data_IF_020998129551
#
_entry.id   IF_020998129551
#
_cell.length_a   1.000
_cell.length_b   1.000
_cell.length_c   1.000
_cell.angle_alpha   90.00
_cell.angle_beta   90.00
_cell.angle_gamma   90.00
#
_symmetry.space_group_name_H-M   'P 1'
#
loop_
_entity.id
_entity.type
_entity.pdbx_description
1 polymer ?
#
# COMPACT_ATOMS: atom_id res chain seq x y z
N UNK A 1 5.27 15.88 -13.74
CA UNK A 1 6.83 16.09 -13.47
C UNK A 1 7.53 14.43 -13.79
N UNK A 2 8.68 14.11 -13.80
CA UNK A 2 8.67 12.46 -14.64
C UNK A 2 9.84 12.41 -13.55
N UNK A 3 10.06 10.65 -12.86
CA UNK A 3 11.19 10.10 -11.83
C UNK A 3 11.43 8.94 -12.14
N UNK A 4 12.73 8.83 -12.71
CA UNK A 4 12.84 7.66 -12.70
C UNK A 4 13.89 7.32 -11.27
N UNK A 5 14.08 6.94 -10.68
CA UNK A 5 15.03 6.63 -9.18
C UNK A 5 16.07 5.96 -9.98
N UNK A 6 16.14 5.20 -10.94
CA UNK A 6 17.81 4.50 -10.85
C UNK A 6 17.50 4.88 -12.63
N UNK A 7 18.58 4.74 -13.55
CA UNK A 7 19.02 4.66 -15.04
C UNK A 7 19.91 3.97 -15.26
N UNK A 8 19.81 3.71 -16.65
CA UNK A 8 20.95 2.63 -17.34
C UNK A 8 21.19 3.10 -18.79
N UNK A 9 20.80 4.80 -18.36
CA UNK A 9 20.98 5.30 -20.03
C UNK A 9 22.59 5.29 -20.68
N UNK A 10 23.51 5.23 -19.55
CA UNK A 10 25.12 5.42 -19.89
C UNK A 10 25.34 3.90 -19.77
N UNK A 11 26.78 3.82 -20.26
CA UNK A 11 27.01 2.34 -19.58
C UNK A 11 27.97 2.40 -18.56
N UNK A 12 28.10 3.64 -17.63
CA UNK A 12 28.45 3.00 -16.17
C UNK A 12 27.47 2.67 -15.30
N UNK A 13 26.14 3.54 -15.46
CA UNK A 13 24.68 3.38 -14.94
C UNK A 13 24.16 2.12 -15.07
N UNK A 14 24.63 1.35 -16.36
CA UNK A 14 23.96 0.13 -17.05
C UNK A 14 25.19 -0.85 -16.16
N UNK A 15 26.07 -1.21 -16.10
CA UNK A 15 26.74 -1.87 -15.53
C UNK A 15 26.71 -1.81 -13.67
N UNK A 16 26.18 -0.90 -13.26
CA UNK A 16 26.13 -0.99 -11.78
C UNK A 16 25.19 -0.91 -11.52
N UNK A 17 24.05 -0.80 -12.30
CA UNK A 17 22.52 -1.61 -11.77
C UNK A 17 22.13 -2.81 -11.35
N UNK A 18 21.73 -3.47 -9.93
CA UNK A 18 21.30 -4.33 -9.67
C UNK A 18 20.24 -4.15 -8.95
N UNK A 19 19.44 -5.71 -8.17
CA UNK A 19 18.69 -5.82 -7.62
C UNK A 19 18.58 -5.48 -6.43
N UNK A 20 19.88 -5.36 -5.81
CA UNK A 20 19.95 -4.68 -4.40
C UNK A 20 19.71 -3.11 -4.12
N UNK A 21 20.28 -2.52 -5.43
CA UNK A 21 19.98 -1.09 -5.75
C UNK A 21 18.14 -0.88 -5.55
N UNK A 22 17.90 -1.87 -6.29
CA UNK A 22 16.25 -1.86 -6.49
C UNK A 22 15.40 -1.38 -5.50
N UNK A 23 15.58 -2.63 -4.74
CA UNK A 23 14.98 -2.64 -3.47
C UNK A 23 15.16 -2.24 -2.42
N UNK A 24 15.95 -1.14 -2.36
CA UNK A 24 16.44 -0.65 -1.12
C UNK A 24 15.59 0.86 -1.15
N UNK A 25 14.91 0.41 0.11
CA UNK A 25 13.76 1.41 0.09
C UNK A 25 14.46 2.87 0.82
N UNK A 26 15.39 2.73 1.73
CA UNK A 26 15.52 4.13 1.94
C UNK A 26 16.02 5.00 0.50
N UNK A 27 16.61 4.21 -0.52
CA UNK A 27 17.45 5.15 -1.85
C UNK A 27 16.25 5.42 -2.21
N UNK A 28 15.09 4.54 -2.66
CA UNK A 28 13.06 5.07 -3.03
C UNK A 28 12.90 6.03 -2.30
N UNK A 29 12.62 6.07 -0.60
CA UNK A 29 12.30 6.32 0.19
C UNK A 29 13.11 8.80 -0.16
N UNK A 30 14.52 8.79 -0.17
CA UNK A 30 15.51 9.71 -0.52
C UNK A 30 14.29 9.92 -1.89
N UNK A 31 14.58 9.23 -3.14
CA UNK A 31 14.36 10.11 -4.51
C UNK A 31 13.13 10.49 -4.35
N UNK A 32 11.86 9.85 -3.78
CA UNK A 32 10.36 10.26 -3.76
C UNK A 32 10.21 11.46 -2.79
N UNK A 33 10.49 11.54 -1.54
CA UNK A 33 10.84 12.74 -0.22
C UNK A 33 11.05 14.00 -0.82
N UNK A 34 11.86 14.22 -1.44
CA UNK A 34 12.68 15.16 -1.95
C UNK A 34 11.81 16.14 -2.50
N UNK A 35 10.51 15.21 -3.21
CA UNK A 35 9.53 16.42 -3.77
C UNK A 35 8.50 17.08 -3.06
N UNK A 36 8.46 16.86 -2.16
CA UNK A 36 7.38 17.06 -0.92
C UNK A 36 7.57 18.39 -0.62
N UNK A 37 8.53 19.96 -0.75
CA UNK A 37 8.66 20.80 -1.33
C UNK A 37 7.55 21.19 -2.28
N UNK A 38 7.58 20.69 -3.69
CA UNK A 38 6.76 20.65 -4.71
C UNK A 38 5.40 20.27 -4.45
N UNK A 39 5.26 19.21 -3.92
CA UNK A 39 3.87 18.94 -3.47
C UNK A 39 2.84 20.06 -2.53
N UNK A 40 3.37 20.72 -1.38
CA UNK A 40 3.37 21.43 -0.61
C UNK A 40 3.22 22.98 -1.74
N UNK A 41 3.78 23.65 -2.55
CA UNK A 41 4.02 24.34 -3.80
C UNK A 41 2.62 24.11 -4.35
N UNK A 42 2.43 22.81 -4.69
CA UNK A 42 0.64 22.43 -5.52
C UNK A 42 0.06 23.26 -4.52
N UNK A 43 0.10 22.07 -3.54
CA UNK A 43 -0.96 22.43 -2.35
C UNK A 43 -1.89 24.04 -2.08
N UNK A 44 -0.92 24.49 -2.32
CA UNK A 44 -0.53 26.47 -1.95
C UNK A 44 -2.14 26.91 -3.06
N UNK A 45 -1.65 26.49 -4.12
CA UNK A 45 -2.51 27.22 -5.59
C UNK A 45 -3.65 25.90 -6.08
N UNK A 46 -3.87 24.62 -5.00
CA UNK A 46 -5.21 23.76 -5.12
C UNK A 46 -4.76 23.33 -6.01
N UNK A 47 -3.82 22.71 -7.07
CA UNK A 47 -3.56 21.83 -7.87
C UNK A 47 -2.63 20.73 -7.48
N UNK A 48 -2.83 19.55 -7.96
CA UNK A 48 -2.62 18.37 -7.57
C UNK A 48 -1.07 18.14 -8.25
N UNK A 49 -0.41 17.76 -7.26
CA UNK A 49 1.12 17.46 -8.09
C UNK A 49 1.34 15.67 -8.27
N UNK A 50 1.78 15.85 -9.50
CA UNK A 50 1.53 14.44 -10.29
C UNK A 50 3.31 13.82 -10.86
N UNK A 51 3.12 12.50 -10.49
CA UNK A 51 4.11 12.00 -11.27
C UNK A 51 3.72 11.27 -12.55
N UNK A 52 3.99 12.15 -13.77
CA UNK A 52 3.44 12.32 -15.05
C UNK A 52 4.05 11.09 -16.25
N UNK A 53 5.42 10.47 -15.11
CA UNK A 53 5.47 9.80 -15.83
C UNK A 53 7.04 8.80 -14.75
N UNK A 54 7.00 7.31 -14.77
CA UNK A 54 8.03 6.51 -13.90
C UNK A 54 7.96 5.79 -14.63
N UNK A 55 9.55 4.60 -13.84
CA UNK A 55 9.00 3.08 -13.93
C UNK A 55 10.24 2.90 -12.99
N UNK A 56 10.76 1.78 -12.89
CA UNK A 56 12.47 1.25 -12.49
C UNK A 56 13.25 1.37 -12.46
N UNK A 57 13.52 1.64 -13.36
CA UNK A 57 14.88 1.95 -14.44
C UNK A 57 14.33 3.03 -15.87
N UNK A 58 15.03 4.04 -15.70
CA UNK A 58 15.36 4.65 -17.18
C UNK A 58 15.72 4.37 -18.08
N UNK A 59 15.60 4.72 -19.63
CA UNK A 59 15.95 4.11 -21.06
C UNK A 59 15.39 2.51 -20.95
N UNK A 60 13.97 2.39 -20.92
CA UNK A 60 13.19 1.27 -21.28
C UNK A 60 13.52 0.11 -20.42
N UNK A 61 14.23 0.22 -19.25
CA UNK A 61 14.25 -0.66 -18.12
C UNK A 61 15.89 -1.43 -18.43
N UNK A 62 16.26 -2.93 -17.13
CA UNK A 62 16.86 -3.40 -17.73
C UNK A 62 16.39 -4.79 -17.52
N UNK A 63 16.52 -5.70 -18.30
CA UNK A 63 15.94 -6.77 -18.16
C UNK A 63 16.67 -7.89 -16.96
N UNK A 64 16.59 -8.90 -16.10
CA UNK A 64 16.99 -9.47 -14.96
C UNK A 64 16.91 -8.46 -13.97
N UNK A 65 16.06 -7.09 -13.82
CA UNK A 65 15.85 -6.13 -12.81
C UNK A 65 14.69 -6.00 -12.54
N UNK A 66 14.08 -5.08 -13.89
CA UNK A 66 12.65 -4.40 -14.14
C UNK A 66 11.73 -4.98 -14.38
N UNK A 67 12.29 -6.50 -15.17
CA UNK A 67 10.98 -7.21 -14.99
C UNK A 67 11.25 -8.25 -14.24
N UNK A 68 11.28 -8.48 -12.97
CA UNK A 68 11.48 -9.25 -12.12
C UNK A 68 10.28 -8.61 -10.68
N UNK A 69 10.21 -9.92 -9.88
CA UNK A 69 9.41 -9.86 -8.94
C UNK A 69 10.12 -8.34 -8.03
N UNK A 70 11.45 -8.44 -7.67
CA UNK A 70 11.82 -7.31 -6.92
C UNK A 70 11.29 -5.14 -8.11
N UNK A 71 11.16 -5.85 -9.09
CA UNK A 71 10.64 -4.66 -9.61
C UNK A 71 9.27 -4.11 -8.95
N UNK A 72 8.49 -5.34 -8.98
CA UNK A 72 6.77 -5.57 -8.68
C UNK A 72 7.06 -5.03 -7.15
N UNK A 73 7.87 -5.39 -6.27
CA UNK A 73 7.89 -5.00 -4.48
C UNK A 73 7.93 -3.38 -4.74
N UNK A 74 9.21 -3.15 -5.15
CA UNK A 74 9.72 -1.56 -5.53
C UNK A 74 8.73 -1.07 -5.86
N UNK A 75 7.68 -1.26 -7.15
CA UNK A 75 6.63 -0.43 -7.92
C UNK A 75 5.34 -0.37 -6.54
N UNK A 76 5.62 -1.52 -5.55
CA UNK A 76 4.21 -0.95 -4.33
C UNK A 76 4.78 0.36 -3.57
N UNK A 77 6.41 -0.36 -3.39
CA UNK A 77 6.76 0.77 -1.83
C UNK A 77 6.65 2.03 -2.63
N UNK A 78 7.29 2.68 -4.05
CA UNK A 78 6.79 3.81 -4.86
C UNK A 78 6.13 4.01 -5.09
N UNK A 79 4.90 3.60 -5.18
CA UNK A 79 3.48 4.52 -4.81
C UNK A 79 2.93 4.61 -3.69
N UNK A 80 3.24 3.87 -2.46
CA UNK A 80 2.70 4.40 -1.28
C UNK A 80 3.97 4.89 -0.42
N UNK A 81 5.16 5.28 -1.07
CA UNK A 81 5.78 6.21 -0.35
C UNK A 81 5.70 7.87 -0.92
N UNK A 82 4.86 7.37 -2.46
CA UNK A 82 4.65 8.78 -3.03
C UNK A 82 3.51 9.09 -2.74
N UNK A 83 2.19 8.27 -2.05
CA UNK A 83 1.19 8.97 -1.04
C UNK A 83 1.46 9.36 0.03
N UNK A 84 2.28 8.38 0.72
CA UNK A 84 2.66 9.17 2.07
C UNK A 84 3.36 10.70 2.37
N UNK A 85 3.50 11.49 0.91
CA UNK A 85 4.54 12.35 1.17
C UNK A 85 3.42 13.20 0.00
N UNK A 86 2.24 12.89 -0.28
CA UNK A 86 0.90 13.86 -0.98
C UNK A 86 0.94 14.01 -2.36
N UNK A 87 1.76 12.93 -3.33
CA UNK A 87 1.50 12.87 -4.35
C UNK A 87 0.66 12.12 -4.97
N UNK A 88 -0.59 13.06 -5.43
CA UNK A 88 -1.86 12.37 -5.94
C UNK A 88 -1.70 11.55 -6.87
N UNK A 89 -0.87 11.56 -8.07
CA UNK A 89 -1.23 10.40 -9.08
C UNK A 89 0.04 9.91 -9.29
N UNK A 90 0.32 8.64 -9.50
CA UNK A 90 1.55 8.00 -10.23
C UNK A 90 1.34 7.32 -11.62
N UNK A 91 1.65 7.69 -12.83
CA UNK A 91 1.61 7.49 -14.12
C UNK A 91 3.14 6.09 -14.28
N UNK A 92 2.85 5.04 -14.20
CA UNK A 92 3.67 3.74 -14.78
C UNK A 92 3.87 4.04 -16.67
N UNK A 93 4.93 4.57 -16.70
CA UNK A 93 5.50 4.70 -18.07
C UNK A 93 5.51 2.94 -18.57
N UNK A 94 4.36 2.81 -20.17
CA UNK A 94 4.75 1.51 -20.62
C UNK A 94 5.22 1.74 -22.16
N UNK A 95 5.80 0.95 -22.13
CA UNK A 95 6.58 1.23 -23.74
C UNK A 95 6.13 -0.71 -24.87
N UNK A 96 6.14 -0.07 -25.87
CA UNK A 96 6.14 -1.09 -26.84
C UNK A 96 7.35 -2.60 -26.37
N UNK A 97 8.58 -1.84 -26.52
CA UNK A 97 9.74 -2.73 -26.59
C UNK A 97 10.34 -2.87 -24.51
N UNK A 98 9.63 -1.74 -24.18
CA UNK A 98 10.35 -1.63 -23.08
C UNK A 98 10.49 -2.83 -21.73
N UNK A 99 11.66 -3.03 -21.23
CA UNK A 99 11.67 -4.49 -19.85
C UNK A 99 11.11 -4.18 -18.83
N UNK A 100 11.13 -3.13 -18.32
CA UNK A 100 9.83 -2.24 -17.42
C UNK A 100 8.29 -2.50 -17.53
N UNK A 101 7.91 -2.96 -18.67
CA UNK A 101 6.56 -3.30 -19.46
C UNK A 101 5.69 -4.03 -18.43
N UNK A 102 4.49 -3.60 -17.64
CA UNK A 102 4.16 -4.67 -16.72
C UNK A 102 3.17 -6.07 -17.52
N UNK A 103 3.26 -5.88 -18.62
CA UNK A 103 2.71 -6.78 -19.51
C UNK A 103 3.33 -6.87 -21.05
N UNK A 104 3.27 -7.75 -22.04
CA UNK A 104 3.26 -8.08 -23.31
C UNK A 104 2.01 -8.02 -23.83
N UNK A 105 0.79 -7.38 -24.89
CA UNK A 105 0.33 -7.80 -25.33
C UNK A 105 0.37 -8.60 -26.59
N UNK A 106 1.33 -8.78 -27.29
CA UNK A 106 1.63 -9.10 -28.57
C UNK A 106 3.27 -9.58 -28.63
N UNK A 107 3.53 -11.03 -29.12
CA UNK A 107 5.12 -10.86 -29.07
C UNK A 107 5.59 -9.84 -30.27
N UNK A 108 7.01 -9.76 -30.06
CA UNK A 108 7.47 -9.07 -30.42
C UNK A 108 9.29 -9.38 -30.76
N UNK A 109 10.38 -9.15 -31.71
CA UNK A 109 11.44 -9.35 -31.76
C UNK A 109 12.36 -8.55 -30.92
N UNK A 110 13.17 -8.79 -30.12
CA UNK A 110 14.05 -7.68 -29.22
C UNK A 110 15.06 -8.61 -29.13
N UNK A 111 16.20 -7.45 -29.16
CA UNK A 111 17.52 -7.86 -28.64
C UNK A 111 18.25 -9.69 -28.87
N UNK A 112 17.69 -9.95 -30.41
CA UNK A 112 17.92 -10.96 -31.45
C UNK A 112 16.93 -12.09 -30.68
N UNK A 113 16.01 -12.18 -29.71
CA UNK A 113 15.40 -13.17 -29.49
C UNK A 113 13.82 -12.72 -29.85
N UNK A 114 12.69 -13.64 -29.69
CA UNK A 114 11.01 -13.26 -29.75
C UNK A 114 10.81 -13.26 -28.62
N UNK A 115 10.03 -11.96 -27.93
CA UNK A 115 9.22 -12.07 -26.61
C UNK A 115 7.72 -12.74 -27.34
N UNK A 116 7.32 -13.47 -26.33
CA UNK A 116 6.31 -13.84 -26.53
C UNK A 116 4.68 -12.77 -25.59
N UNK A 117 3.51 -12.80 -25.78
CA UNK A 117 2.55 -12.22 -25.38
C UNK A 117 2.65 -12.76 -23.34
N UNK A 118 2.99 -12.29 -22.52
CA UNK A 118 2.40 -11.93 -21.12
C UNK A 118 2.55 -11.05 -20.26
N UNK A 119 1.82 -11.72 -19.03
CA UNK A 119 2.28 -10.69 -17.81
C UNK A 119 3.16 -11.31 -17.20
N UNK A 120 3.81 -9.87 -16.99
CA UNK A 120 5.16 -9.76 -16.18
C UNK A 120 4.90 -8.84 -14.42
N UNK A 121 6.16 -9.33 -13.78
CA UNK A 121 5.74 -9.29 -12.41
C UNK A 121 4.94 -7.75 -12.33
N UNK A 122 5.17 -6.83 -12.78
CA UNK A 122 5.40 -5.12 -12.51
C UNK A 122 3.37 -4.92 -12.32
N UNK A 123 2.99 -5.96 -13.13
CA UNK A 123 1.70 -6.30 -13.03
C UNK A 123 0.40 -6.59 -11.78
N UNK A 124 1.34 -7.45 -10.92
CA UNK A 124 0.98 -7.94 -9.53
C UNK A 124 1.24 -7.02 -8.85
N UNK A 125 2.05 -5.91 -8.67
CA UNK A 125 2.32 -4.88 -7.93
C UNK A 125 1.20 -3.84 -7.72
N UNK A 126 0.31 -3.55 -9.41
CA UNK A 126 -0.60 -2.75 -9.78
C UNK A 126 -1.70 -3.69 -9.18
N UNK A 127 -1.71 -4.83 -9.19
CA UNK A 127 -3.03 -5.49 -8.67
C UNK A 127 -3.16 -5.62 -7.59
N UNK A 128 -1.90 -5.77 -6.32
CA UNK A 128 -2.22 -5.60 -4.78
C UNK A 128 -2.64 -4.63 -4.51
N UNK A 129 -1.73 -3.08 -5.39
CA UNK A 129 -2.29 -2.02 -5.08
C UNK A 129 -3.23 -1.95 -4.95
N UNK A 130 -3.90 -2.56 -6.18
CA UNK A 130 -5.59 -1.69 -5.81
C UNK A 130 -6.25 -2.33 -4.95
N UNK A 131 -6.09 -3.97 -4.48
CA UNK A 131 -6.30 -4.00 -2.80
C UNK A 131 -5.96 -3.15 -1.59
N UNK A 132 -4.78 -2.21 -1.65
CA UNK A 132 -4.44 -1.58 -0.93
C UNK A 132 -5.34 -0.85 -1.07
N UNK A 133 -5.91 0.05 -2.14
CA UNK A 133 -6.53 1.06 -2.24
C UNK A 133 -8.20 0.85 -2.26
N UNK A 134 -8.69 -0.33 -2.49
CA UNK A 134 -10.22 -0.62 -2.52
C UNK A 134 -11.24 -0.04 -1.18
N UNK A 135 -12.37 0.71 -1.73
CA UNK A 135 -13.01 0.75 -0.27
C UNK A 135 -13.06 -0.87 0.11
N UNK A 136 -13.47 -0.76 1.72
CA UNK A 136 -14.25 -1.70 2.29
C UNK A 136 -15.41 -1.96 2.88
N UNK A 137 -16.23 -0.55 2.67
CA UNK A 137 -17.62 -0.41 2.86
C UNK A 137 -18.18 -0.29 1.72
N UNK A 138 -19.04 -1.18 0.96
CA UNK A 138 -20.26 -1.55 -0.43
C UNK A 138 -21.23 0.01 0.30
N UNK A 139 -21.64 0.86 0.22
CA UNK A 139 -22.57 1.85 0.30
C UNK A 139 -22.65 3.10 0.30
N UNK A 140 -23.56 3.41 -0.66
CA UNK A 140 -24.30 4.83 -1.32
C UNK A 140 -23.41 5.24 -2.75
N UNK A 141 -24.26 5.98 -3.62
CA UNK A 141 -24.07 5.47 -5.07
C UNK A 141 -22.40 6.37 -5.20
N UNK A 142 -22.54 6.42 -7.15
CA UNK A 142 -21.22 7.24 -7.97
C UNK A 142 -20.70 8.18 -6.94
N UNK A 143 -19.50 8.60 -5.83
CA UNK A 143 -18.84 9.43 -5.28
C UNK A 143 -19.00 9.58 -3.72
N UNK A 144 -19.40 8.44 -2.55
CA UNK A 144 -19.95 7.82 -1.87
C UNK A 144 -18.42 7.05 -0.96
N UNK A 145 -17.33 6.57 -1.68
CA UNK A 145 -16.79 6.11 -1.87
C UNK A 145 -15.85 6.02 -0.30
N UNK A 146 -15.34 5.32 0.25
CA UNK A 146 -14.30 5.60 1.54
C UNK A 146 -13.36 6.18 1.08
N UNK A 147 -12.75 7.53 1.76
CA UNK A 147 -11.24 7.84 0.89
C UNK A 147 -10.17 7.38 1.59
N UNK A 148 -9.42 6.98 1.23
CA UNK A 148 -8.03 6.58 2.05
C UNK A 148 -7.43 7.42 1.84
N UNK A 149 -6.33 7.76 3.15
CA UNK A 149 -4.52 8.47 3.23
C UNK A 149 -3.47 7.40 3.58
N UNK A 150 -2.41 8.09 3.28
CA UNK A 150 -1.56 6.54 3.58
C UNK A 150 -0.51 7.71 4.63
N UNK A 151 0.01 6.84 5.63
CA UNK A 151 0.72 7.18 6.17
C UNK A 151 2.30 6.50 6.12
N UNK A 152 3.45 6.92 6.09
CA UNK A 152 4.72 5.70 6.50
C UNK A 152 4.74 5.30 7.84
N UNK A 153 5.31 4.08 8.69
CA UNK A 153 5.23 3.58 9.51
C UNK A 153 6.65 4.22 9.77
N UNK A 154 7.10 4.62 10.76
CA UNK A 154 8.06 5.22 11.15
C UNK A 154 9.11 4.03 11.73
N UNK A 155 8.50 2.86 12.23
CA UNK A 155 9.29 1.73 12.79
C UNK A 155 9.83 0.52 11.84
N UNK A 156 8.93 0.66 10.30
CA UNK A 156 9.28 -0.36 9.48
C UNK A 156 9.50 0.68 8.03
N UNK A 157 10.55 1.69 8.28
CA UNK A 157 11.47 2.08 7.68
C UNK A 157 13.15 2.30 7.74
N UNK A 158 13.45 0.87 6.85
CA UNK A 158 14.60 0.88 7.00
C UNK A 158 15.37 0.23 5.54
N UNK A 159 16.76 -0.12 5.26
CA UNK A 159 16.77 -0.19 3.85
C UNK A 159 16.01 -1.70 3.24
N UNK A 160 15.94 -2.60 3.95
CA UNK A 160 14.95 -3.76 3.04
C UNK A 160 13.74 -4.03 3.99
N UNK A 161 12.90 -2.42 4.63
CA UNK A 161 11.80 -3.07 5.08
C UNK A 161 10.96 -1.62 4.87
N UNK A 162 9.63 -1.46 4.69
CA UNK A 162 9.23 -0.21 4.42
C UNK A 162 7.63 -0.74 4.59
N UNK A 163 7.00 -0.13 5.72
CA UNK A 163 5.61 0.00 6.42
C UNK A 163 4.92 0.75 5.82
N UNK A 164 3.20 0.61 6.23
CA UNK A 164 2.66 1.82 5.64
C UNK A 164 0.95 1.32 6.26
N UNK A 165 0.33 2.86 7.03
CA UNK A 165 -0.68 2.80 7.45
C UNK A 165 -1.83 3.36 6.61
N UNK A 166 -2.92 3.00 6.27
CA UNK A 166 -4.15 3.16 5.21
C UNK A 166 -5.02 3.77 6.29
N UNK A 167 -5.29 4.58 6.41
CA UNK A 167 -6.55 5.40 7.02
C UNK A 167 -7.61 5.87 6.23
N UNK A 168 -9.14 4.93 6.68
CA UNK A 168 -10.30 5.79 5.79
C UNK A 168 -10.64 6.80 6.84
N UNK A 169 -11.66 7.54 5.98
CA UNK A 169 -12.16 8.42 6.72
C UNK A 169 -13.84 8.25 6.17
N UNK A 170 -14.47 8.23 6.86
CA UNK A 170 -16.27 7.77 6.33
C UNK A 170 -16.35 8.87 5.12
N UNK A 171 -17.55 8.25 4.57
CA UNK A 171 -18.05 9.45 3.45
C UNK A 171 -18.63 10.78 4.34
N UNK A 172 -18.50 11.74 3.63
CA UNK A 172 -19.30 12.66 4.25
C UNK A 172 -20.54 12.42 3.96
N UNK A 173 -21.37 12.16 5.18
CA UNK A 173 -23.05 12.48 4.89
C UNK A 173 -23.07 13.61 4.94
N UNK A 174 -23.81 14.00 3.85
CA UNK A 174 -24.24 15.42 3.59
C UNK A 174 -24.44 16.25 4.64
N UNK A 175 -23.21 17.77 5.40
CA UNK A 175 -23.75 18.65 6.16
C UNK A 175 -24.67 19.01 5.62
N UNK A 176 -26.16 19.36 6.14
CA UNK A 176 -26.40 20.24 5.96
C UNK A 176 -27.68 19.87 5.09
N UNK A 177 -28.91 18.65 6.21
CA UNK A 177 -30.22 19.06 5.45
C UNK A 177 -31.18 18.91 6.90
N UNK A 178 -30.47 19.89 7.99
CA UNK A 178 -31.40 20.80 8.80
C UNK A 178 -32.29 21.68 7.95
N UNK A 179 -32.83 21.57 7.19
CA UNK A 179 -33.93 22.76 6.60
C UNK A 179 -34.12 23.86 7.37
N UNK A 180 -33.90 24.77 7.90
CA UNK A 180 -34.32 25.83 8.94
C UNK A 180 -35.73 25.80 8.37
N UNK A 181 -37.08 25.66 9.25
CA UNK A 181 -38.18 26.09 8.80
C UNK A 181 -38.35 27.77 8.10
N UNK A 182 -39.10 27.60 7.15
CA UNK A 182 -39.50 29.10 6.30
C UNK A 182 -40.05 30.02 7.31
N UNK A 183 -39.46 31.24 7.95
CA UNK A 183 -40.13 32.43 8.90
C UNK A 183 -39.48 33.29 7.88
N UNK A 184 -40.71 34.02 7.31
CA UNK A 184 -39.85 35.27 6.96
C UNK A 184 -40.27 36.09 8.18
N UNK A 185 -38.63 37.43 7.43
CA UNK A 185 -39.08 39.01 7.84
C UNK A 185 -37.79 39.12 7.12
N UNK A 186 -38.12 40.61 6.80
CA UNK A 186 -37.43 41.51 5.86
C UNK A 186 -36.27 42.53 6.63
N UNK A 187 -34.86 42.58 6.24
CA UNK A 187 -34.07 43.71 6.33
C UNK A 187 -32.42 43.37 6.35
N UNK A 188 -31.79 44.86 6.25
CA UNK A 188 -30.58 44.41 5.39
C UNK A 188 -29.27 44.67 6.19
N UNK A 189 -28.41 44.42 6.45
CA UNK A 189 -27.15 45.16 7.21
C UNK A 189 -26.09 44.31 7.14
N UNK A 190 -24.93 45.01 6.15
CA UNK A 190 -23.84 45.44 6.30
C UNK A 190 -22.80 44.15 6.40
N UNK A 191 -22.29 43.51 5.44
CA UNK A 191 -20.46 43.02 6.04
C UNK A 191 -19.89 43.40 6.28
N UNK A 192 -19.01 43.38 7.48
CA UNK A 192 -18.03 43.46 8.59
C UNK A 192 -17.69 42.30 8.57
N UNK A 193 -15.94 42.32 8.12
CA UNK A 193 -15.31 41.12 8.07
C UNK A 193 -14.71 41.12 9.49
N UNK A 194 -15.94 39.59 10.40
CA UNK A 194 -14.99 39.00 11.30
C UNK A 194 -15.55 37.96 11.17
N UNK A 195 -15.34 36.52 10.13
CA UNK A 195 -15.06 34.96 10.01
C UNK A 195 -14.44 34.46 10.37
N UNK A 196 -13.97 34.17 11.98
CA UNK A 196 -12.97 33.06 12.23
C UNK A 196 -13.65 31.88 11.48
N UNK A 197 -13.55 31.45 10.43
CA UNK A 197 -13.75 30.12 9.63
C UNK A 197 -12.89 28.93 10.61
N UNK A 198 -13.98 28.66 11.52
CA UNK A 198 -13.94 27.80 12.94
C UNK A 198 -13.57 26.11 11.64
N UNK A 199 -12.60 26.21 11.59
CA UNK A 199 -12.58 24.71 10.78
C UNK A 199 -13.02 23.49 11.09
N UNK A 200 -14.33 22.71 10.57
CA UNK A 200 -14.60 21.69 10.92
C UNK A 200 -13.86 20.62 11.51
N UNK A 201 -14.36 20.20 12.66
CA UNK A 201 -13.88 19.55 13.78
C UNK A 201 -13.33 18.26 12.64
N UNK A 202 -12.00 18.12 12.96
CA UNK A 202 -11.55 16.71 12.08
C UNK A 202 -12.27 15.75 11.64
N UNK A 203 -12.01 15.45 10.20
CA UNK A 203 -13.16 14.12 10.36
C UNK A 203 -12.24 12.79 10.20
N UNK A 204 -12.88 12.43 11.58
CA UNK A 204 -11.73 10.92 12.98
C UNK A 204 -11.55 9.96 12.24
N UNK A 205 -10.22 10.08 11.44
CA UNK A 205 -9.79 9.45 10.61
C UNK A 205 -9.64 7.42 11.28
N UNK A 206 -10.04 6.54 10.48
CA UNK A 206 -9.91 5.08 11.35
C UNK A 206 -8.70 4.54 10.55
N UNK A 207 -7.99 3.58 11.37
CA UNK A 207 -6.71 2.54 10.38
C UNK A 207 -7.32 1.44 10.27
N UNK A 208 -7.27 1.31 8.93
CA UNK A 208 -8.09 0.44 7.96
C UNK A 208 -7.49 -0.77 7.57
N UNK A 209 -5.87 0.01 6.89
CA UNK A 209 -5.32 -1.26 6.98
C UNK A 209 -4.19 -1.06 7.29
N UNK A 210 -2.69 -2.40 7.10
CA UNK A 210 -1.28 -2.08 7.17
C UNK A 210 -0.91 -3.22 6.08
N UNK A 211 0.56 -2.13 5.62
CA UNK A 211 0.96 -3.15 4.72
C UNK A 211 2.66 -2.84 4.86
N UNK A 212 3.04 -4.56 5.34
CA UNK A 212 4.51 -4.37 5.29
C UNK A 212 5.28 -5.11 4.03
N UNK A 213 6.26 -4.31 3.37
CA UNK A 213 7.04 -4.94 2.30
C UNK A 213 8.49 -5.75 3.29
N UNK A 214 8.87 -6.72 2.91
CA UNK A 214 9.92 -7.08 3.06
C UNK A 214 11.10 -6.64 2.12
N UNK A 215 11.91 -5.84 1.96
CA UNK A 215 12.56 -5.56 0.59
C UNK A 215 13.69 -6.19 0.34
N UNK A 216 13.76 -7.67 1.67
CA UNK A 216 15.20 -8.29 1.58
C UNK A 216 15.81 -9.10 0.22
N UNK A 217 16.93 -8.67 -0.54
CA UNK A 217 17.13 -9.61 -1.82
C UNK A 217 17.11 -10.89 -1.47
N UNK A 218 16.33 -11.85 -2.07
CA UNK A 218 16.18 -13.53 -2.15
C UNK A 218 16.40 -13.86 -3.19
N UNK A 219 17.37 -14.61 -3.48
CA UNK A 219 17.04 -14.97 -5.40
C UNK A 219 17.20 -16.45 -5.04
N UNK A 220 15.95 -16.69 -5.56
CA UNK A 220 15.28 -18.17 -5.75
C UNK A 220 15.52 -18.98 -6.95
N UNK A 221 15.05 -20.17 -7.32
CA UNK A 221 15.45 -20.73 -8.37
C UNK A 221 14.62 -21.34 -8.54
N UNK A 222 13.37 -20.71 -9.01
CA UNK A 222 12.13 -21.05 -9.64
C UNK A 222 11.66 -19.91 -10.37
N UNK A 223 10.50 -19.89 -10.84
CA UNK A 223 10.05 -18.70 -11.76
C UNK A 223 11.11 -17.64 -12.45
N UNK A 224 12.50 -18.02 -12.90
CA UNK A 224 13.35 -17.62 -13.75
C UNK A 224 12.99 -16.96 -14.73
N UNK A 225 12.04 -17.31 -15.73
CA UNK A 225 11.93 -17.43 -16.91
C UNK A 225 10.63 -16.59 -17.39
N UNK A 226 10.18 -15.76 -18.16
CA UNK A 226 8.87 -15.53 -18.40
C UNK A 226 8.82 -15.31 -20.17
N UNK A 227 7.69 -16.12 -20.86
CA UNK A 227 8.07 -15.69 -22.11
C UNK A 227 7.94 -14.72 -23.04
N UNK A 228 7.78 -13.77 -22.91
CA UNK A 228 7.48 -11.81 -22.56
C UNK A 228 8.66 -11.48 -21.90
N UNK A 229 10.14 -12.01 -21.77
CA UNK A 229 11.06 -11.04 -21.06
C UNK A 229 12.20 -12.08 -22.02
N UNK A 230 13.24 -11.21 -21.88
CA UNK A 230 14.55 -12.21 -22.35
C UNK A 230 15.15 -13.40 -21.59
N UNK A 231 15.30 -14.37 -22.27
CA UNK A 231 15.82 -15.30 -21.79
C UNK A 231 17.56 -15.19 -21.40
N UNK A 232 17.91 -14.62 -22.05
CA UNK A 232 19.85 -14.29 -21.86
C UNK A 232 19.91 -13.75 -20.48
N UNK A 233 18.82 -12.94 -19.85
CA UNK A 233 18.65 -12.09 -18.61
C UNK A 233 18.15 -13.65 -17.28
N UNK A 234 17.85 -14.51 -17.57
CA UNK A 234 17.12 -15.32 -16.81
C UNK A 234 17.70 -15.51 -15.29
N UNK A 235 17.77 -15.50 -13.95
CA UNK A 235 18.46 -15.69 -13.30
C UNK A 235 19.39 -16.95 -12.71
N UNK A 236 20.77 -16.49 -12.47
CA UNK A 236 21.68 -17.93 -12.87
C UNK A 236 22.12 -17.77 -10.75
N UNK A 237 21.83 -16.49 -10.42
CA UNK A 237 22.49 -16.25 -9.08
C UNK A 237 21.84 -16.53 -7.93
N UNK A 238 21.95 -17.27 -6.96
CA UNK A 238 20.66 -17.69 -5.96
C UNK A 238 21.45 -17.56 -5.05
N UNK A 239 20.52 -17.47 -3.92
CA UNK A 239 20.49 -17.32 -2.40
C UNK A 239 20.85 -18.36 -1.77
N UNK A 240 21.82 -18.52 -0.59
CA UNK A 240 22.49 -19.30 -0.37
C UNK A 240 21.38 -19.73 0.77
N UNK A 241 21.19 -21.52 1.11
CA UNK A 241 20.19 -21.55 2.58
C UNK A 241 19.17 -21.34 2.25
N UNK A 242 18.14 -21.53 3.49
CA UNK A 242 16.61 -21.31 3.30
C UNK A 242 16.39 -19.92 3.73
N UNK A 243 15.29 -19.38 2.86
CA UNK A 243 14.32 -18.07 2.58
C UNK A 243 14.20 -17.81 3.94
N UNK A 244 15.05 -16.40 4.51
CA UNK A 244 14.38 -15.67 5.91
C UNK A 244 12.96 -15.59 6.13
N UNK A 245 12.22 -15.66 7.16
CA UNK A 245 11.19 -15.57 7.32
C UNK A 245 11.31 -14.24 9.20
N UNK A 246 10.66 -13.79 9.07
CA UNK A 246 10.34 -12.85 10.18
C UNK A 246 8.84 -12.78 10.12
N UNK A 247 9.03 -12.33 12.00
CA UNK A 247 7.54 -12.16 12.29
C UNK A 247 7.02 -10.67 12.77
N UNK A 248 6.48 -9.84 12.39
CA UNK A 248 6.29 -8.50 12.70
C UNK A 248 5.14 -8.67 13.76
N UNK A 249 5.56 -7.85 14.77
CA UNK A 249 4.24 -7.55 15.80
C UNK A 249 4.23 -6.17 15.08
N UNK A 250 2.46 -5.54 15.43
CA UNK A 250 2.09 -4.67 14.89
C UNK A 250 0.64 -4.05 15.89
N UNK A 251 1.32 -2.96 16.72
CA UNK A 251 0.23 -2.05 17.98
C UNK A 251 -0.62 -1.13 17.00
N UNK A 252 -1.61 -1.92 17.19
CA UNK A 252 -3.40 -1.22 16.12
C UNK A 252 -4.06 -0.59 17.22
N UNK A 253 -5.23 0.20 16.93
CA UNK A 253 -6.22 0.14 17.45
C UNK A 253 -7.90 -0.68 17.10
N UNK A 254 -7.14 -1.61 16.53
CA UNK A 254 -8.07 -2.80 16.09
C UNK A 254 -8.08 -3.75 17.36
N UNK A 255 -9.88 -4.04 17.64
CA UNK A 255 -10.08 -4.35 18.95
C UNK A 255 -9.68 -5.81 18.99
N UNK A 256 -8.99 -6.38 20.21
CA UNK A 256 -9.04 -7.68 20.33
C UNK A 256 -9.98 -8.30 20.11
N UNK A 257 -9.99 -10.18 19.51
CA UNK A 257 -10.60 -10.82 19.06
C UNK A 257 -11.10 -10.96 17.60
N UNK A 258 -11.09 -9.61 17.14
CA UNK A 258 -11.70 -9.59 15.80
C UNK A 258 -10.36 -10.25 14.89
N UNK A 259 -10.91 -10.46 13.38
CA UNK A 259 -9.92 -11.22 12.61
C UNK A 259 -9.50 -9.73 11.33
N UNK A 260 -8.40 -9.42 11.22
CA UNK A 260 -7.73 -8.73 9.93
C UNK A 260 -7.92 -10.06 8.51
N UNK A 261 -8.31 -9.66 7.44
CA UNK A 261 -7.94 -10.46 5.87
C UNK A 261 -6.19 -10.45 6.12
N UNK A 262 -5.70 -11.06 5.38
CA UNK A 262 -4.53 -10.91 4.84
C UNK A 262 -4.43 -11.36 3.05
N UNK A 263 -3.69 -10.50 2.66
CA UNK A 263 -3.43 -10.14 1.20
C UNK A 263 -2.04 -10.42 1.18
N UNK A 264 -1.49 -11.22 -0.10
CA UNK A 264 0.19 -11.27 0.22
C UNK A 264 0.78 -10.96 -1.27
N UNK A 265 1.54 -10.22 -1.50
CA UNK A 265 2.25 -10.31 -2.78
C UNK A 265 3.48 -11.12 -2.79
N UNK A 266 3.58 -12.69 -3.89
CA UNK A 266 4.35 -13.59 -3.35
C UNK A 266 5.26 -14.01 -4.69
N UNK A 267 6.40 -14.30 -4.98
CA UNK A 267 6.95 -15.24 -5.35
C UNK A 267 8.40 -15.86 -5.20
N UNK A 268 8.91 -16.81 -6.17
CA UNK A 268 9.90 -17.92 -5.47
C UNK A 268 11.24 -16.74 -4.97
N UNK A 269 11.38 -15.98 -5.48
CA UNK A 269 12.26 -14.88 -4.89
C UNK A 269 12.51 -13.62 -5.87
N UNK A 270 13.35 -12.42 -5.23
CA UNK A 270 13.26 -11.26 -6.24
C UNK A 270 14.11 -10.97 -7.56
N UNK A 271 14.44 -12.00 -7.95
CA UNK A 271 15.05 -12.25 -9.46
C UNK A 271 13.81 -13.33 -10.08
N UNK A 272 12.45 -13.58 -9.65
CA UNK A 272 11.31 -14.21 -10.26
C UNK A 272 11.10 -13.00 -11.15
N UNK A 273 10.94 -13.81 -12.66
CA UNK A 273 9.91 -13.21 -13.88
C UNK A 273 8.76 -13.99 -13.78
N UNK A 274 8.18 -15.10 -13.57
CA UNK A 274 7.14 -15.80 -13.56
C UNK A 274 6.76 -16.25 -11.99
N UNK A 275 5.52 -17.12 -11.82
CA UNK A 275 5.15 -17.40 -10.74
C UNK A 275 4.58 -17.05 -9.37
N UNK A 276 4.89 -14.99 -9.80
CA UNK A 276 4.34 -13.91 -8.94
C UNK A 276 2.96 -14.22 -8.81
N UNK A 277 2.29 -14.06 -7.95
CA UNK A 277 0.88 -14.22 -7.46
C UNK A 277 0.65 -13.34 -6.36
N UNK A 278 -0.70 -12.94 -6.16
CA UNK A 278 -1.37 -11.98 -5.04
C UNK A 278 -2.08 -12.91 -4.39
N UNK A 279 -2.21 -13.19 -3.35
CA UNK A 279 -2.65 -14.69 -2.49
C UNK A 279 -3.18 -15.56 -3.71
N UNK A 280 -2.23 -16.16 -4.19
CA UNK A 280 -2.38 -17.18 -5.26
C UNK A 280 -3.23 -16.82 -6.53
N UNK A 281 -3.82 -15.77 -6.71
CA UNK A 281 -4.31 -15.20 -7.88
C UNK A 281 -2.96 -14.96 -9.00
N UNK A 282 -3.55 -15.40 -10.13
CA UNK A 282 -2.41 -15.52 -11.09
C UNK A 282 -3.31 -15.26 -12.35
N UNK A 283 -2.72 -14.47 -13.64
CA UNK A 283 -3.34 -14.05 -14.57
C UNK A 283 -2.93 -14.98 -16.14
N UNK A 284 -3.86 -15.19 -16.96
CA UNK A 284 -3.86 -15.70 -18.18
C UNK A 284 -2.54 -14.94 -19.29
N UNK A 285 -1.43 -15.02 -19.57
CA UNK A 285 -0.51 -14.53 -20.15
C UNK A 285 -1.22 -14.32 -21.35
N UNK A 286 -2.00 -14.63 -22.12
CA UNK A 286 -2.36 -14.01 -23.36
C UNK A 286 -3.83 -13.03 -23.07
N UNK A 287 -4.82 -13.50 -22.19
CA UNK A 287 -5.96 -12.61 -22.64
C UNK A 287 -6.21 -12.05 -21.38
N UNK A 288 -5.05 -12.10 -20.10
CA UNK A 288 -5.24 -11.06 -19.02
C UNK A 288 -6.41 -11.09 -17.88
N UNK A 289 -7.24 -12.35 -18.28
CA UNK A 289 -7.89 -13.29 -17.30
C UNK A 289 -7.55 -13.34 -15.97
N UNK A 290 -8.26 -13.50 -14.74
CA UNK A 290 -7.53 -13.87 -13.42
C UNK A 290 -7.98 -14.97 -13.22
N UNK A 291 -6.70 -16.31 -12.97
CA UNK A 291 -6.39 -17.59 -13.20
C UNK A 291 -6.52 -17.87 -11.30
N UNK A 292 -7.81 -18.15 -11.22
CA UNK A 292 -7.61 -18.14 -9.25
C UNK A 292 -6.90 -19.39 -9.23
N UNK A 293 -6.20 -19.18 -7.81
CA UNK A 293 -5.34 -20.41 -6.61
C UNK A 293 -6.68 -21.90 -6.73
N UNK A 294 -5.78 -22.65 -7.13
CA UNK A 294 -5.96 -24.12 -6.70
C UNK A 294 -6.88 -24.66 -5.44
N UNK A 295 -6.63 -23.56 -4.53
CA UNK A 295 -6.97 -23.38 -3.14
C UNK A 295 -8.38 -22.53 -3.03
N UNK A 296 -8.70 -21.43 -3.99
CA UNK A 296 -10.06 -20.93 -4.08
C UNK A 296 -11.36 -21.87 -3.92
N UNK A 297 -12.20 -21.89 -2.93
CA UNK A 297 -13.07 -22.87 -2.78
C UNK A 297 -14.00 -22.51 -4.26
N UNK A 298 -14.38 -23.78 -4.71
CA UNK A 298 -14.87 -24.01 -6.39
C UNK A 298 -16.02 -23.18 -6.34
N UNK A 299 -15.76 -21.90 -7.47
CA UNK A 299 -16.59 -21.19 -7.95
C UNK A 299 -16.17 -19.69 -8.38
N UNK A 300 -14.84 -19.33 -7.70
CA UNK A 300 -14.77 -18.10 -7.90
C UNK A 300 -13.47 -17.70 -7.96
N UNK A 301 -12.92 -16.62 -9.29
CA UNK A 301 -11.39 -16.34 -8.92
C UNK A 301 -11.30 -15.41 -7.76
N UNK A 302 -11.38 -15.84 -6.58
CA UNK A 302 -11.19 -15.29 -5.23
C UNK A 302 -9.68 -15.34 -5.08
N UNK A 303 -8.88 -14.46 -3.97
CA UNK A 303 -7.95 -14.59 -3.45
C UNK A 303 -7.94 -15.92 -2.38
N UNK A 304 -6.70 -16.43 -2.09
CA UNK A 304 -6.89 -17.88 -1.80
C UNK A 304 -6.93 -16.84 0.32
N UNK A 305 -7.81 -17.54 1.21
CA UNK A 305 -8.30 -17.17 2.58
C UNK A 305 -7.47 -16.89 3.65
N UNK A 306 -7.28 -16.03 4.18
CA UNK A 306 -6.26 -15.88 5.21
C UNK A 306 -6.33 -15.11 6.03
N UNK A 307 -6.20 -15.17 7.49
CA UNK A 307 -6.86 -14.28 8.78
C UNK A 307 -5.77 -14.32 9.41
N UNK A 308 -5.79 -13.40 10.73
CA UNK A 308 -4.57 -13.27 11.58
C UNK A 308 -5.98 -12.79 12.58
N UNK A 309 -5.92 -12.94 13.75
CA UNK A 309 -6.65 -12.66 15.12
C UNK A 309 -5.74 -11.30 15.64
N UNK A 310 -6.69 -10.51 16.09
CA UNK A 310 -6.31 -9.01 16.81
C UNK A 310 -5.78 -9.94 18.34
N UNK A 311 -4.62 -9.99 18.76
CA UNK A 311 -4.41 -10.10 19.85
C UNK A 311 -4.71 -9.19 21.02
N UNK A 312 -4.27 -9.42 22.45
CA UNK A 312 -4.78 -8.22 23.29
C UNK A 312 -3.61 -7.18 23.05
N UNK A 313 -4.13 -5.98 23.61
CA UNK A 313 -3.88 -4.93 23.50
C UNK A 313 -3.85 -4.03 21.86
N UNK A 314 -4.91 -4.99 21.28
CA UNK A 314 -4.45 -4.53 19.76
C UNK A 314 -3.55 -5.06 18.88
N UNK A 315 -2.94 -5.99 19.50
CA UNK A 315 -1.60 -6.63 18.94
C UNK A 315 -1.97 -7.50 17.72
N UNK A 316 -1.48 -7.20 15.99
CA UNK A 316 -1.55 -8.47 15.17
C UNK A 316 0.19 -8.94 14.96
N UNK A 317 0.12 -10.40 14.98
CA UNK A 317 1.34 -11.20 14.82
C UNK A 317 1.19 -11.68 12.92
N UNK A 318 2.32 -10.99 12.61
CA UNK A 318 2.30 -11.71 11.25
C UNK A 318 3.74 -12.28 10.68
N UNK A 319 3.43 -13.54 9.72
CA UNK A 319 4.68 -13.55 9.34
C UNK A 319 5.15 -13.67 7.89
N UNK A 320 6.35 -12.96 8.03
CA UNK A 320 6.64 -12.21 6.43
C UNK A 320 7.73 -13.17 6.04
N UNK A 321 7.77 -13.91 5.07
CA UNK A 321 8.91 -14.10 3.73
C UNK A 321 9.93 -13.07 3.58
N UNK A 322 11.20 -13.20 3.13
CA UNK A 322 12.25 -11.98 3.03
C UNK A 322 11.90 -12.00 1.32
N UNK A 323 11.96 -10.85 0.88
CA UNK A 323 10.70 -10.25 -0.65
C UNK A 323 9.32 -10.50 -0.37
N UNK A 324 8.75 -10.56 0.04
CA UNK A 324 6.78 -10.42 0.22
C UNK A 324 6.61 -8.83 0.62
N UNK A 325 5.19 -8.80 0.23
CA UNK A 325 4.33 -7.69 0.37
C UNK A 325 3.49 -8.67 1.04
N UNK A 326 2.82 -7.65 2.57
CA UNK A 326 1.92 -8.34 3.09
C UNK A 326 0.66 -6.70 3.29
N UNK A 327 -0.65 -7.29 3.30
CA UNK A 327 -1.46 -6.09 3.62
C UNK A 327 -2.71 -6.77 4.18
N UNK A 328 -2.95 -6.31 5.64
CA UNK A 328 -3.53 -6.65 6.20
C UNK A 328 -5.35 -5.66 6.58
N UNK A 329 -5.71 -6.33 6.52
CA UNK A 329 -7.17 -5.57 6.02
C UNK A 329 -8.18 -5.72 7.48
N UNK A 330 -8.53 -4.49 7.92
CA UNK A 330 -9.96 -4.65 8.99
C UNK A 330 -11.13 -3.95 8.48
N UNK A 331 -11.99 -5.19 8.13
CA UNK A 331 -13.38 -4.88 7.74
C UNK A 331 -13.85 -3.80 9.16
N UNK A 332 -14.19 -4.44 10.55
CA UNK A 332 -14.88 -3.97 11.59
C UNK A 332 -14.16 -3.26 12.55
N UNK A 333 -13.76 -1.91 12.07
CA UNK A 333 -13.20 -0.20 13.34
C UNK A 333 -14.20 -0.32 14.01
N UNK A 334 -15.14 -1.06 14.56
CA UNK A 334 -16.32 -0.29 15.63
C UNK A 334 -15.65 -0.32 16.65
N UNK A 335 -15.88 0.83 17.60
CA UNK A 335 -15.07 1.13 19.17
C UNK A 335 -15.51 -0.54 19.95
N UNK A 336 -14.61 -0.73 20.71
CA UNK A 336 -14.72 -1.92 21.37
C UNK A 336 -15.61 -1.79 22.52
N UNK A 337 -16.41 -2.57 22.38
CA UNK A 337 -17.64 -2.86 23.22
C UNK A 337 -19.13 -1.99 22.92
N UNK A 338 -20.22 -3.21 23.15
CA UNK A 338 -20.76 -4.15 24.12
C UNK A 338 -21.45 -4.98 24.02
N UNK A 339 -21.46 -6.32 24.42
CA UNK A 339 -22.10 -7.31 24.68
C UNK A 339 -23.54 -7.74 23.57
N UNK A 340 -23.26 -9.20 23.05
CA UNK A 340 -24.30 -9.61 22.40
C UNK A 340 -25.46 -9.79 23.10
N UNK A 341 -26.64 -9.18 22.47
CA UNK A 341 -27.89 -9.14 23.30
C UNK A 341 -28.54 -10.50 23.73
N UNK A 342 -28.10 -11.00 24.86
CA UNK A 342 -28.63 -12.36 25.49
C UNK A 342 -28.09 -12.62 27.25
N UNK A 343 -29.03 -11.74 27.53
CA UNK A 343 -28.86 -12.04 29.38
C UNK A 343 -29.41 -11.01 29.99
N UNK A 344 -30.20 -10.50 30.24
CA UNK A 344 -31.01 -9.60 31.41
C UNK A 344 -30.73 -9.75 33.06
N UNK A 345 -30.39 -8.86 33.42
CA UNK A 345 -29.92 -8.56 34.42
C UNK A 345 -30.26 -7.52 35.20
N UNK A 346 -31.11 -6.43 36.10
CA UNK A 346 -30.87 -5.84 37.09
C UNK A 346 -30.13 -4.06 36.92
N UNK A 347 -30.79 -3.79 37.39
CA UNK A 347 -30.61 -1.72 36.88
C UNK A 347 -29.49 -1.48 38.46
N UNK A 348 -29.26 -0.04 37.94
CA UNK A 348 -28.38 0.57 39.98
C UNK A 348 -28.18 2.06 39.05
N UNK A 349 -29.05 2.81 39.38
CA UNK A 349 -29.13 3.95 39.11
C UNK A 349 -27.99 4.99 40.02
N UNK A 350 -27.31 6.04 39.62
CA UNK A 350 -26.50 6.32 40.47
C UNK A 350 -25.93 7.69 40.04
N UNK A 351 -25.61 9.00 40.18
CA UNK A 351 -25.12 10.07 40.76
C UNK A 351 -24.19 11.12 39.01
N UNK A 352 -24.80 11.71 39.16
CA UNK A 352 -24.56 13.02 38.66
C UNK A 352 -23.24 13.86 39.62
N UNK A 353 -21.90 14.70 38.70
CA UNK A 353 -21.41 15.12 39.41
C UNK A 353 -20.36 15.96 38.34
N UNK A 354 -20.54 17.13 38.73
CA UNK A 354 -20.02 18.34 37.80
C UNK A 354 -18.73 18.39 38.53
N UNK A 355 -17.61 19.00 37.10
CA UNK A 355 -16.38 19.49 37.61
C UNK A 355 -15.83 20.32 36.56
N UNK A 356 -15.57 21.67 37.08
CA UNK A 356 -15.22 22.81 36.08
C UNK A 356 -13.68 22.71 35.60
N UNK A 357 -13.77 23.75 34.39
CA UNK A 357 -12.71 24.04 33.65
C UNK A 357 -11.16 24.64 33.80
N UNK A 358 -10.02 24.07 33.21
CA UNK A 358 -9.10 25.23 32.71
C UNK A 358 -8.75 25.28 31.34
N UNK A 359 -8.76 26.07 31.00
CA UNK A 359 -8.17 26.76 29.79
C UNK A 359 -6.50 26.18 29.52
N UNK A 360 -5.64 25.68 28.43
CA UNK A 360 -4.56 26.19 28.52
C UNK A 360 -4.24 25.98 26.84
N UNK A 361 -3.82 27.22 26.07
CA UNK A 361 -3.87 26.97 24.60
C UNK A 361 -2.26 26.76 24.08
N UNK A 362 -2.42 25.76 23.45
CA UNK A 362 -0.79 25.33 22.73
C UNK A 362 -1.17 24.60 21.20
N UNK A 363 -1.07 25.26 20.26
CA UNK A 363 -1.48 25.77 18.64
C UNK A 363 -1.19 23.96 18.14
N UNK A 364 -1.78 23.84 17.55
CA UNK A 364 -2.04 22.24 16.61
C UNK A 364 -0.55 22.18 16.24
N UNK A 365 0.32 20.69 16.94
CA UNK A 365 1.41 19.99 16.48
C UNK A 365 0.25 19.02 15.73
N UNK A 366 1.11 18.73 14.73
CA UNK A 366 0.46 17.44 14.14
C UNK A 366 0.59 16.14 14.91
N UNK A 367 -1.04 15.46 15.07
CA UNK A 367 -0.53 14.39 16.04
C UNK A 367 0.15 13.33 14.99
N UNK A 368 1.46 13.18 15.63
CA UNK A 368 2.39 12.20 15.30
C UNK A 368 1.79 10.64 15.89
N UNK A 369 0.92 10.20 15.06
CA UNK A 369 -0.11 8.32 15.23
C UNK A 369 1.50 7.93 15.51
N UNK A 370 1.66 7.55 16.18
CA UNK A 370 3.36 6.35 16.64
C UNK A 370 2.67 5.01 16.73
N UNK A 371 2.54 4.26 15.52
CA UNK A 371 2.01 2.81 15.41
C UNK A 371 3.72 2.49 15.37
N UNK A 372 3.34 1.53 16.43
CA UNK A 372 5.23 0.82 16.70
C UNK A 372 5.11 -0.73 16.06
N UNK A 373 5.76 -1.12 15.59
CA UNK A 373 6.14 -2.58 14.04
C UNK A 373 7.47 -2.77 14.99
N UNK A 374 7.52 -4.25 15.52
CA UNK A 374 8.72 -4.85 16.42
C UNK A 374 8.95 -6.69 15.27
N UNK A 375 10.32 -6.35 14.75
CA UNK A 375 10.22 -7.67 13.43
C UNK A 375 11.52 -8.44 14.86
N UNK A 376 10.84 -9.50 14.94
CA UNK A 376 11.41 -10.64 16.02
C UNK A 376 11.69 -11.56 14.77
N UNK A 377 13.27 -11.76 14.04
CA UNK A 377 14.32 -12.87 13.74
C UNK A 377 13.61 -14.38 14.16
N UNK A 378 13.25 -14.98 13.72
CA UNK A 378 13.44 -16.36 14.31
C UNK A 378 14.74 -17.28 13.44
N UNK A 379 15.67 -17.10 14.15
CA UNK A 379 16.70 -17.36 13.78
C UNK A 379 16.79 -19.41 13.71
N UNK A 380 17.30 -20.11 12.71
CA UNK A 380 17.05 -21.39 12.87
C UNK A 380 18.11 -21.56 12.83
N UNK A 381 19.05 -21.41 13.83
CA UNK A 381 20.74 -21.66 13.91
C UNK A 381 20.34 -23.32 14.12
N UNK A 382 20.53 -24.20 13.21
CA UNK A 382 20.94 -25.31 13.34
C UNK A 382 22.41 -25.98 13.12
N UNK A 383 23.18 -26.01 14.27
CA UNK A 383 24.46 -26.07 14.11
C UNK A 383 25.13 -27.30 13.14
#
# INVERSE_FOLDING_TARGET
MHLYPQSTCDPARWHRMRLDLLSNHTALWLNVSQYAPQVAAADVTGHPFVMGETNSVSCGGRSGISDTFGAALWGVDYVLTAASVGIEKIYFHLGGNSEYSSFTPLGYPYKNETLEAGIRPGWYAHYFLAHVVRPLVRGGGAGAGERFEIAGLPSANSSSLSGFAVYGTPPIASLNSTKPGGGSTTAPRTRRATEQQQQPAGDAKTLRKLVLLDMGVWNGTAGLSNPSTLSVTDGTAFSPGSRPSSTFRVATPWCPGRNASVVRLQAPGTNAKSEVSVSGVTFDPLTGDVQASASASAGGGGLESEVVSVGEKGVVEIEVVRAQGVLLEMNDVSPCGGTSPGGGGGGGNGGTGAGTGAAGRNGPMAATWLLAVVMCAVGTFML
#
